data_IF_279476204634
#
_entry.id   IF_279476204634
#
_cell.length_a   1.000
_cell.length_b   1.000
_cell.length_c   1.000
_cell.angle_alpha   90.00
_cell.angle_beta   90.00
_cell.angle_gamma   90.00
#
_symmetry.space_group_name_H-M   'P 1'
#
loop_
_entity.id
_entity.type
_entity.pdbx_description
1 polymer ?
#
# COMPACT_ATOMS: atom_id res chain seq x y z
N UNK A 1 48.55 32.92 -32.42
CA UNK A 1 48.12 32.68 -31.15
C UNK A 1 46.61 31.50 -31.44
N UNK A 2 46.68 30.56 -31.38
CA UNK A 2 45.90 29.37 -32.02
C UNK A 2 44.96 29.37 -30.69
N UNK A 3 43.51 29.92 -30.79
CA UNK A 3 42.80 29.41 -29.75
C UNK A 3 42.01 27.82 -29.59
N UNK A 4 42.48 27.06 -28.77
CA UNK A 4 42.31 25.69 -28.06
C UNK A 4 41.14 25.29 -27.84
N UNK A 5 40.38 24.59 -29.05
CA UNK A 5 38.96 23.87 -28.70
C UNK A 5 39.36 22.66 -28.19
N UNK A 6 37.98 22.62 -26.92
CA UNK A 6 38.24 21.53 -26.71
C UNK A 6 37.00 20.86 -27.17
N UNK A 7 37.25 19.73 -27.71
CA UNK A 7 35.63 19.05 -28.34
C UNK A 7 35.97 17.74 -27.27
N UNK A 8 34.41 17.62 -26.80
CA UNK A 8 34.48 16.25 -25.75
C UNK A 8 34.38 15.18 -26.41
N UNK A 9 35.59 14.29 -26.24
CA UNK A 9 35.59 12.91 -26.73
C UNK A 9 34.70 12.11 -25.91
N UNK A 10 34.49 11.12 -26.62
CA UNK A 10 33.55 9.96 -25.80
C UNK A 10 34.81 9.19 -25.27
N UNK A 11 34.20 8.55 -23.81
CA UNK A 11 34.83 7.69 -22.96
C UNK A 11 35.74 6.98 -23.52
N UNK A 12 36.60 6.54 -23.73
CA UNK A 12 37.28 5.03 -24.65
C UNK A 12 37.87 3.92 -23.50
N UNK A 13 36.55 3.46 -22.82
CA UNK A 13 36.75 2.48 -21.88
C UNK A 13 37.97 1.06 -21.97
N UNK A 14 39.11 1.46 -23.40
CA UNK A 14 40.10 0.90 -22.74
C UNK A 14 41.45 1.60 -22.38
N UNK A 15 41.24 2.78 -22.36
CA UNK A 15 42.11 3.65 -21.90
C UNK A 15 41.91 3.93 -20.14
N UNK A 16 43.20 3.49 -19.33
CA UNK A 16 43.04 3.67 -18.40
C UNK A 16 43.00 5.12 -17.41
N UNK A 17 41.89 5.62 -17.17
CA UNK A 17 41.99 6.63 -16.17
C UNK A 17 43.08 6.93 -15.05
N UNK A 18 44.06 7.88 -15.26
CA UNK A 18 44.74 8.58 -14.13
C UNK A 18 44.13 8.88 -13.20
N UNK A 19 44.36 8.14 -11.96
CA UNK A 19 44.16 8.94 -10.32
C UNK A 19 45.53 9.36 -10.09
N UNK A 20 44.60 10.52 -9.93
CA UNK A 20 45.79 11.84 -9.40
C UNK A 20 45.80 11.83 -7.97
N UNK A 21 46.39 12.48 -6.99
CA UNK A 21 46.45 12.58 -5.71
C UNK A 21 46.30 14.39 -5.78
N UNK A 22 45.89 14.51 -4.15
CA UNK A 22 45.43 15.74 -3.95
C UNK A 22 46.85 16.90 -4.32
N UNK A 23 48.04 15.98 -4.20
CA UNK A 23 49.28 16.71 -3.95
C UNK A 23 50.07 16.80 -5.88
N UNK A 24 49.13 16.00 -7.14
CA UNK A 24 49.49 16.42 -7.88
C UNK A 24 48.99 16.95 -8.86
N UNK A 25 47.96 17.97 -7.75
CA UNK A 25 47.05 18.80 -8.76
C UNK A 25 47.48 20.40 -8.43
N UNK A 26 48.09 21.21 -9.53
CA UNK A 26 48.34 22.29 -9.66
C UNK A 26 47.18 23.05 -8.27
N UNK A 27 47.72 24.30 -8.09
CA UNK A 27 47.01 24.96 -6.68
C UNK A 27 45.72 25.37 -7.62
N UNK A 28 44.73 25.41 -7.04
CA UNK A 28 43.46 25.64 -7.83
C UNK A 28 43.27 27.37 -8.02
N UNK A 29 44.12 28.12 -7.42
CA UNK A 29 43.73 30.13 -7.42
C UNK A 29 44.50 30.03 -8.49
N UNK A 30 45.24 29.05 -9.76
CA UNK A 30 45.31 29.92 -10.96
C UNK A 30 44.24 29.44 -12.22
N UNK A 31 43.34 28.83 -11.90
CA UNK A 31 42.43 28.46 -12.74
C UNK A 31 41.13 28.81 -12.14
N UNK A 32 40.77 29.99 -11.03
CA UNK A 32 39.95 30.66 -10.67
C UNK A 32 39.58 31.92 -11.88
N UNK A 33 40.25 31.96 -12.70
CA UNK A 33 40.09 33.13 -13.47
C UNK A 33 39.49 32.62 -14.95
N UNK A 34 39.09 30.96 -15.01
CA UNK A 34 38.37 30.62 -16.15
C UNK A 34 36.82 30.38 -15.45
N UNK A 35 36.19 31.44 -15.97
CA UNK A 35 34.57 31.01 -16.19
C UNK A 35 33.98 30.08 -17.28
N UNK A 36 34.21 29.30 -17.24
CA UNK A 36 33.58 28.10 -18.44
C UNK A 36 32.63 27.19 -17.33
N UNK A 37 31.30 26.93 -17.72
CA UNK A 37 30.04 26.22 -17.77
C UNK A 37 30.72 25.14 -17.80
N UNK A 38 30.94 24.17 -16.71
CA UNK A 38 30.85 22.75 -16.86
C UNK A 38 29.88 22.26 -17.25
N UNK A 39 30.20 21.16 -18.13
CA UNK A 39 28.76 20.54 -18.87
C UNK A 39 28.36 19.76 -17.79
N UNK A 40 26.90 20.04 -17.55
CA UNK A 40 26.23 19.64 -16.69
C UNK A 40 26.63 17.64 -16.82
N UNK A 41 26.61 16.88 -15.81
CA UNK A 41 26.89 15.44 -15.70
C UNK A 41 25.40 15.20 -15.18
N UNK A 42 24.27 14.16 -16.02
CA UNK A 42 23.33 14.08 -15.98
C UNK A 42 23.36 12.93 -14.10
N UNK A 43 22.73 13.70 -13.12
CA UNK A 43 22.88 13.37 -11.90
C UNK A 43 21.82 11.99 -11.68
N UNK A 44 21.03 11.62 -12.54
CA UNK A 44 20.67 10.17 -12.83
C UNK A 44 19.48 10.32 -11.63
N UNK A 45 18.94 11.71 -11.88
CA UNK A 45 17.55 11.86 -10.78
C UNK A 45 16.53 12.45 -11.91
N UNK A 46 15.38 12.49 -11.43
CA UNK A 46 14.32 13.05 -12.19
C UNK A 46 13.79 14.21 -12.44
N UNK A 47 14.01 15.15 -13.81
CA UNK A 47 14.54 16.48 -13.94
C UNK A 47 13.44 16.91 -12.90
N UNK A 48 11.89 16.90 -12.41
CA UNK A 48 10.90 17.34 -11.77
C UNK A 48 12.21 17.66 -9.87
N UNK A 49 12.57 16.44 -9.72
CA UNK A 49 13.32 16.57 -8.45
C UNK A 49 14.50 17.39 -8.54
N UNK A 50 14.95 16.97 -9.68
CA UNK A 50 16.50 18.06 -9.85
C UNK A 50 15.98 19.94 -10.36
N UNK A 51 14.58 20.10 -10.16
CA UNK A 51 14.17 21.59 -9.90
C UNK A 51 14.24 21.78 -8.34
N UNK A 52 14.01 20.83 -7.71
CA UNK A 52 13.58 21.03 -6.16
C UNK A 52 14.15 22.11 -5.41
N UNK A 53 13.52 23.15 -4.82
CA UNK A 53 14.26 24.39 -4.69
C UNK A 53 15.46 23.73 -2.93
N UNK A 54 14.80 22.94 -2.32
CA UNK A 54 15.40 22.61 -1.09
C UNK A 54 16.80 21.43 -1.56
N UNK A 55 16.99 21.10 -2.59
CA UNK A 55 18.16 19.91 -2.94
C UNK A 55 18.91 21.09 -3.73
N UNK A 56 18.69 22.02 -4.77
CA UNK A 56 19.55 22.71 -4.74
C UNK A 56 20.34 23.99 -4.35
N UNK A 57 19.39 24.49 -3.47
CA UNK A 57 19.99 24.96 -2.11
C UNK A 57 20.88 24.29 -1.22
N UNK A 58 20.61 23.39 -0.91
CA UNK A 58 21.88 22.19 -0.28
C UNK A 58 23.00 22.11 -1.50
N UNK A 59 22.93 21.80 -2.71
CA UNK A 59 23.97 21.50 -3.23
C UNK A 59 24.81 23.40 -3.08
N UNK A 60 24.56 23.74 -3.63
CA UNK A 60 24.84 25.20 -4.35
C UNK A 60 25.50 25.61 -2.95
N UNK A 61 24.91 25.31 -1.43
CA UNK A 61 25.49 26.04 -0.27
C UNK A 61 27.06 24.41 -0.26
N UNK A 62 27.01 23.75 -0.80
CA UNK A 62 27.93 22.91 -0.30
C UNK A 62 28.96 23.11 -1.67
N UNK A 63 28.99 23.56 -2.76
CA UNK A 63 29.88 23.53 -3.75
C UNK A 63 30.54 25.25 -3.47
N UNK A 64 29.83 26.10 -3.03
CA UNK A 64 30.31 27.63 -2.59
C UNK A 64 31.04 27.92 -1.63
N UNK A 65 30.98 27.12 -0.48
CA UNK A 65 31.82 27.72 1.13
C UNK A 65 31.96 26.90 1.39
N UNK A 66 32.86 25.40 0.85
CA UNK A 66 33.64 24.63 2.01
C UNK A 66 33.10 24.27 3.08
N UNK A 67 32.62 25.05 3.88
CA UNK A 67 32.12 24.51 5.50
C UNK A 67 30.80 24.55 5.63
N UNK A 68 30.55 23.50 6.46
CA UNK A 68 29.37 22.96 6.92
C UNK A 68 28.84 24.12 8.02
N UNK A 69 28.14 24.99 7.66
CA UNK A 69 27.43 25.75 8.46
C UNK A 69 26.10 24.58 9.45
N UNK A 70 25.77 24.57 10.49
CA UNK A 70 25.39 24.16 11.43
C UNK A 70 23.39 24.64 11.15
N UNK A 71 23.29 25.87 10.07
CA UNK A 71 21.91 26.38 9.59
C UNK A 71 21.76 25.48 8.09
N UNK A 72 22.22 24.25 7.88
CA UNK A 72 22.20 23.55 6.99
C UNK A 72 21.87 21.72 6.90
N UNK A 73 21.52 21.10 8.14
CA UNK A 73 21.71 20.06 8.99
C UNK A 73 20.03 19.85 8.22
N UNK A 74 20.15 18.71 7.50
CA UNK A 74 18.81 18.26 7.32
C UNK A 74 17.62 17.82 8.73
N UNK A 75 16.56 18.00 9.12
CA UNK A 75 16.05 18.17 10.35
C UNK A 75 15.69 16.65 10.05
N UNK A 76 15.84 16.29 11.56
CA UNK A 76 15.93 14.55 11.71
C UNK A 76 14.54 14.70 12.66
N UNK A 77 13.15 14.08 12.28
CA UNK A 77 12.06 14.22 13.20
C UNK A 77 12.23 13.51 14.51
N UNK A 78 11.91 14.02 15.87
CA UNK A 78 11.66 13.14 16.90
C UNK A 78 11.15 12.07 16.79
N UNK A 79 11.75 11.01 17.36
CA UNK A 79 10.55 9.45 17.48
C UNK A 79 10.16 9.55 19.08
N UNK A 80 8.73 9.77 19.01
CA UNK A 80 8.06 9.36 20.40
C UNK A 80 7.39 7.86 20.38
N UNK A 81 8.08 7.16 21.55
CA UNK A 81 8.18 5.85 21.88
C UNK A 81 7.82 5.32 22.75
N UNK A 82 6.98 5.83 23.73
CA UNK A 82 6.29 5.72 25.25
C UNK A 82 4.59 5.97 24.70
N UNK A 83 3.53 5.15 23.82
CA UNK A 83 2.42 5.33 23.76
C UNK A 83 2.18 4.30 24.84
N UNK A 84 1.64 4.52 25.45
CA UNK A 84 0.90 3.98 27.13
C UNK A 84 -0.04 2.50 26.79
N UNK A 85 -0.72 2.79 25.35
CA UNK A 85 -1.64 1.71 25.38
C UNK A 85 -1.28 0.71 24.29
N UNK A 86 0.21 0.75 24.08
CA UNK A 86 0.48 -0.05 22.90
C UNK A 86 0.34 -1.65 23.28
N UNK A 87 0.80 -2.22 24.45
CA UNK A 87 0.96 -3.68 24.84
C UNK A 87 -0.72 -3.75 24.64
N UNK A 88 -1.63 -3.05 25.23
CA UNK A 88 -3.37 -4.14 24.90
C UNK A 88 -3.45 -3.98 23.34
N UNK A 89 -2.90 -2.96 22.38
CA UNK A 89 -3.68 -3.11 21.13
C UNK A 89 -2.45 -4.28 20.06
N UNK A 90 -1.52 -4.61 20.57
CA UNK A 90 -0.52 -5.09 19.49
C UNK A 90 0.11 -6.48 21.16
N UNK A 91 -0.83 -7.61 21.20
CA UNK A 91 -0.32 -9.09 22.15
C UNK A 91 0.82 -9.39 21.21
N UNK A 92 1.97 -9.78 21.69
CA UNK A 92 3.13 -9.99 21.15
C UNK A 92 3.03 -11.83 20.87
N UNK A 93 1.91 -12.43 20.02
CA UNK A 93 1.57 -13.65 20.12
C UNK A 93 2.01 -14.31 18.90
N UNK A 94 3.07 -13.98 18.44
CA UNK A 94 3.72 -14.11 17.08
C UNK A 94 4.79 -14.89 17.18
N UNK A 95 5.30 -16.68 16.83
CA UNK A 95 5.93 -17.45 17.23
C UNK A 95 6.74 -17.53 15.34
N UNK A 96 8.07 -17.14 16.19
CA UNK A 96 8.98 -17.21 14.79
C UNK A 96 9.39 -19.16 14.33
N UNK A 97 8.86 -19.30 12.97
CA UNK A 97 9.20 -20.10 11.84
C UNK A 97 10.58 -20.47 12.15
N UNK A 98 10.75 -21.54 11.73
CA UNK A 98 12.49 -22.01 12.04
C UNK A 98 12.84 -22.26 10.00
N UNK A 99 11.43 -21.98 9.13
CA UNK A 99 11.87 -21.28 8.09
C UNK A 99 11.83 -20.35 7.75
N UNK A 100 12.36 -19.05 6.79
CA UNK A 100 11.48 -17.97 6.31
C UNK A 100 10.11 -17.79 5.49
N UNK A 101 9.80 -16.79 5.87
CA UNK A 101 8.32 -16.45 5.97
C UNK A 101 8.30 -16.48 4.48
N UNK A 102 7.71 -17.21 3.51
CA UNK A 102 7.16 -16.81 2.38
C UNK A 102 5.73 -16.53 2.27
N UNK A 103 5.87 -14.80 1.63
CA UNK A 103 4.50 -14.35 1.96
C UNK A 103 4.20 -14.20 0.32
N UNK A 104 3.02 -15.63 0.78
CA UNK A 104 2.07 -15.20 -0.65
C UNK A 104 1.41 -13.66 -0.86
N UNK A 105 1.12 -12.81 -1.73
CA UNK A 105 0.78 -11.56 -1.83
C UNK A 105 -1.00 -11.72 -1.66
N UNK A 106 -1.17 -10.67 -0.19
CA UNK A 106 -2.30 -10.51 0.26
C UNK A 106 -3.47 -10.99 -0.49
N UNK A 107 -4.39 -12.39 -0.27
CA UNK A 107 -5.37 -12.56 -0.88
C UNK A 107 -6.30 -10.82 -0.37
N UNK A 108 -6.69 -9.96 -1.23
CA UNK A 108 -8.43 -9.78 -0.50
C UNK A 108 -9.16 -10.58 0.22
N UNK A 109 -8.90 -10.96 1.23
CA UNK A 109 -9.38 -11.91 2.45
C UNK A 109 -10.79 -11.21 2.41
N UNK A 110 -11.83 -10.97 1.86
CA UNK A 110 -12.97 -10.85 1.87
C UNK A 110 -13.69 -11.24 3.62
N UNK A 111 -13.09 -11.55 4.49
CA UNK A 111 -13.61 -12.66 5.52
C UNK A 111 -13.15 -11.41 7.05
N UNK A 112 -12.89 -10.08 6.75
CA UNK A 112 -12.92 -9.30 7.04
C UNK A 112 -13.53 -7.98 6.86
N UNK A 113 -14.65 -7.36 7.53
CA UNK A 113 -15.44 -5.83 7.10
C UNK A 113 -14.33 -4.96 6.64
N UNK A 114 -14.60 -3.97 6.17
CA UNK A 114 -14.14 -2.77 5.49
C UNK A 114 -14.02 -1.78 6.29
N UNK A 115 -15.26 -2.11 7.33
CA UNK A 115 -16.02 -0.84 8.26
C UNK A 115 -15.36 -1.26 9.81
N UNK A 116 -14.80 -0.42 9.97
CA UNK A 116 -14.27 -0.17 11.74
C UNK A 116 -15.29 0.71 12.50
N UNK A 117 -15.72 0.18 13.68
CA UNK A 117 -16.52 0.77 14.70
C UNK A 117 -15.66 2.15 15.10
N UNK A 118 -16.66 2.72 15.41
CA UNK A 118 -16.24 4.22 15.54
C UNK A 118 -16.61 4.46 17.31
N UNK A 119 -16.17 5.02 17.83
CA UNK A 119 -16.55 5.43 19.38
C UNK A 119 -18.40 6.13 19.52
N UNK A 120 -18.97 6.13 18.21
CA UNK A 120 -20.53 6.65 18.53
C UNK A 120 -20.93 5.05 18.31
N UNK A 121 -20.32 4.70 17.34
CA UNK A 121 -20.95 2.93 17.52
C UNK A 121 -20.75 1.74 18.11
N UNK A 122 -19.66 2.35 19.02
CA UNK A 122 -19.86 1.14 20.42
C UNK A 122 -20.05 1.65 21.55
N UNK A 123 -20.87 2.73 21.69
CA UNK A 123 -22.24 3.48 22.42
C UNK A 123 -23.81 2.91 21.80
N UNK A 124 -23.88 2.73 20.85
CA UNK A 124 -24.73 2.22 20.08
C UNK A 124 -24.92 0.76 20.32
N UNK A 125 -23.87 -0.04 20.01
CA UNK A 125 -23.84 -1.27 20.02
C UNK A 125 -24.16 -2.04 21.86
N UNK A 126 -23.59 -1.01 22.61
CA UNK A 126 -23.17 -1.65 23.84
C UNK A 126 -25.07 -1.34 24.32
N UNK A 127 -25.65 -0.07 23.91
CA UNK A 127 -27.12 -0.33 23.84
C UNK A 127 -28.11 -1.41 22.87
N UNK A 128 -27.66 -1.34 22.34
CA UNK A 128 -28.52 -2.70 21.34
C UNK A 128 -28.39 -4.03 22.15
N UNK A 129 -27.17 -4.30 22.92
CA UNK A 129 -26.94 -5.43 23.00
C UNK A 129 -27.60 -6.20 24.57
N UNK A 130 -27.78 -4.57 25.57
CA UNK A 130 -28.75 -4.36 26.61
C UNK A 130 -30.34 -5.24 26.05
N UNK A 131 -30.41 -5.45 25.12
CA UNK A 131 -32.09 -6.08 23.99
C UNK A 131 -31.92 -7.43 23.32
N UNK A 132 -30.52 -6.74 22.35
CA UNK A 132 -30.41 -8.29 21.75
C UNK A 132 -29.21 -8.61 21.49
N UNK A 133 -28.69 -9.65 21.50
CA UNK A 133 -27.33 -10.30 21.51
C UNK A 133 -26.60 -9.58 20.11
N UNK A 134 -25.91 -8.88 19.83
CA UNK A 134 -24.99 -8.94 18.80
C UNK A 134 -23.48 -8.44 18.89
N UNK A 135 -22.81 -8.71 18.45
CA UNK A 135 -20.91 -8.44 18.36
C UNK A 135 -21.05 -7.80 17.96
N UNK A 136 -19.70 -7.16 18.15
CA UNK A 136 -19.34 -5.61 17.37
C UNK A 136 -18.75 -6.31 16.03
N UNK A 137 -18.40 -7.41 15.95
CA UNK A 137 -18.26 -7.70 14.35
C UNK A 137 -18.95 -7.97 13.77
N UNK A 138 -20.70 -8.52 13.84
CA UNK A 138 -21.55 -8.53 13.47
C UNK A 138 -22.07 -6.98 12.88
N UNK A 139 -21.96 -6.57 13.78
CA UNK A 139 -22.23 -5.04 13.56
C UNK A 139 -21.58 -4.52 12.09
N UNK A 140 -20.41 -4.63 12.40
CA UNK A 140 -19.08 -4.26 11.65
C UNK A 140 -19.41 -4.83 9.98
N UNK A 141 -19.51 -5.90 9.71
CA UNK A 141 -20.44 -6.80 8.95
C UNK A 141 -21.54 -5.80 8.21
N UNK A 142 -22.57 -6.00 9.25
CA UNK A 142 -23.97 -5.30 8.58
C UNK A 142 -23.73 -3.66 8.03
N UNK A 143 -22.98 -3.21 8.37
CA UNK A 143 -22.85 -1.50 8.20
C UNK A 143 -21.80 -1.99 6.57
N UNK A 144 -21.06 -2.63 6.61
CA UNK A 144 -20.19 -2.60 5.50
C UNK A 144 -21.15 -3.66 4.23
N UNK A 145 -22.09 -4.57 4.91
CA UNK A 145 -22.66 -4.76 3.48
C UNK A 145 -23.91 -3.27 3.16
N UNK A 146 -24.53 -2.56 3.93
CA UNK A 146 -24.95 -1.64 3.88
C UNK A 146 -24.28 -0.79 3.28
N UNK A 147 -22.82 -0.33 3.14
CA UNK A 147 -22.25 0.65 2.86
C UNK A 147 -21.80 0.03 1.25
N UNK A 148 -21.53 -0.81 1.18
CA UNK A 148 -21.00 -1.83 -0.47
C UNK A 148 -22.27 -1.71 -1.27
N UNK A 149 -23.39 -2.28 -0.56
CA UNK A 149 -24.68 -2.10 -1.29
C UNK A 149 -25.13 -0.62 -2.05
N UNK A 150 -24.64 0.21 -1.42
CA UNK A 150 -24.71 1.83 -1.05
C UNK A 150 -24.10 2.43 -2.60
N UNK A 151 -24.64 2.48 -3.66
CA UNK A 151 -23.26 3.38 -4.38
C UNK A 151 -23.51 4.54 -4.16
N UNK A 152 -23.85 5.65 -4.99
CA UNK A 152 -23.99 7.10 -5.37
C UNK A 152 -25.49 7.45 -4.58
N UNK A 153 -26.54 6.62 -3.98
CA UNK A 153 -27.75 6.69 -3.00
C UNK A 153 -27.72 5.54 -1.90
N UNK A 154 -28.34 6.35 -0.69
CA UNK A 154 -28.61 5.25 -0.09
C UNK A 154 -29.32 3.66 -0.36
N UNK A 155 -29.37 2.58 0.22
CA UNK A 155 -29.97 1.50 0.28
C UNK A 155 -31.35 2.00 0.77
N UNK A 156 -32.55 1.31 0.39
CA UNK A 156 -33.79 1.34 1.16
C UNK A 156 -33.96 0.07 2.21
N UNK A 157 -34.78 0.24 3.31
CA UNK A 157 -34.87 -0.67 3.95
C UNK A 157 -35.71 -2.24 3.57
N UNK A 158 -36.25 -2.27 2.34
CA UNK A 158 -36.19 -3.43 1.72
C UNK A 158 -34.99 -4.24 1.20
N UNK A 159 -34.19 -3.70 0.49
CA UNK A 159 -32.94 -3.49 -0.01
C UNK A 159 -31.68 -4.28 1.13
N UNK A 160 -32.24 -3.42 2.34
CA UNK A 160 -31.25 -4.23 3.70
C UNK A 160 -31.57 -5.52 4.21
N UNK A 161 -32.65 -5.76 3.86
CA UNK A 161 -33.26 -6.75 4.62
C UNK A 161 -32.78 -7.84 3.63
N UNK A 162 -33.00 -7.92 2.13
CA UNK A 162 -31.92 -8.94 1.39
C UNK A 162 -30.49 -8.65 1.56
N UNK A 163 -29.97 -7.60 2.02
CA UNK A 163 -28.25 -8.10 2.15
C UNK A 163 -27.88 -8.24 3.14
N UNK A 164 -28.06 -7.96 4.64
CA UNK A 164 -28.19 -8.34 5.95
C UNK A 164 -28.69 -9.62 6.31
N UNK A 165 -30.18 -10.77 5.64
CA UNK A 165 -30.23 -12.21 6.29
C UNK A 165 -30.15 -11.86 7.66
N UNK A 166 -30.75 -11.31 8.23
CA UNK A 166 -30.72 -10.96 9.62
C UNK A 166 -32.16 -11.34 10.18
N UNK A 167 -32.37 -10.97 11.44
CA UNK A 167 -33.69 -10.74 12.28
C UNK A 167 -33.84 -9.13 11.93
N UNK A 168 -35.43 -9.25 11.28
CA UNK A 168 -36.17 -8.22 10.61
C UNK A 168 -35.98 -6.78 11.83
N UNK A 169 -36.53 -7.73 13.21
CA UNK A 169 -36.21 -6.08 14.09
C UNK A 169 -34.75 -5.35 14.28
N UNK A 170 -33.74 -6.62 14.16
CA UNK A 170 -32.14 -6.02 14.11
C UNK A 170 -31.58 -5.33 12.67
N UNK A 171 -32.22 -5.38 12.01
CA UNK A 171 -32.03 -5.21 10.95
C UNK A 171 -32.33 -3.27 10.87
N UNK A 172 -33.42 -3.56 10.90
CA UNK A 172 -34.24 -2.26 11.47
C UNK A 172 -33.69 -1.27 12.36
N UNK A 173 -33.48 -1.60 13.45
CA UNK A 173 -32.61 -0.80 14.05
C UNK A 173 -31.01 -0.10 13.97
N UNK A 174 -30.36 -1.34 13.00
CA UNK A 174 -29.38 -1.18 12.67
C UNK A 174 -29.22 0.08 11.57
N UNK A 175 -30.11 0.21 10.63
CA UNK A 175 -30.80 0.44 9.15
C UNK A 175 -31.02 1.64 9.58
N UNK A 176 -31.73 1.87 10.89
CA UNK A 176 -32.29 3.40 11.35
C UNK A 176 -31.03 4.12 11.81
N UNK A 177 -29.81 3.56 12.39
CA UNK A 177 -28.99 3.80 12.97
C UNK A 177 -27.82 4.73 11.89
N UNK A 178 -27.72 3.33 10.60
CA UNK A 178 -26.81 3.49 9.68
C UNK A 178 -27.45 5.02 8.82
N UNK A 179 -28.72 5.44 8.37
CA UNK A 179 -29.16 6.16 7.27
C UNK A 179 -28.75 7.46 8.04
N UNK A 180 -29.62 7.45 9.51
CA UNK A 180 -28.90 8.57 10.22
C UNK A 180 -27.49 9.23 10.07
N UNK A 181 -26.51 8.13 10.76
CA UNK A 181 -25.14 8.24 10.29
C UNK A 181 -24.85 8.47 8.99
N UNK A 182 -25.11 8.43 8.33
CA UNK A 182 -24.77 8.75 6.32
C UNK A 182 -25.19 9.66 6.28
N UNK A 183 -26.28 9.78 6.51
CA UNK A 183 -26.94 11.85 6.49
C UNK A 183 -26.26 12.71 7.25
N UNK A 184 -25.59 12.33 8.19
CA UNK A 184 -24.39 13.89 8.72
C UNK A 184 -23.09 13.35 8.47
N UNK A 185 -23.08 12.48 7.72
CA UNK A 185 -21.67 12.43 6.96
C UNK A 185 -21.49 13.11 5.92
N UNK A 186 -20.53 14.12 5.95
CA UNK A 186 -20.09 15.10 4.59
C UNK A 186 -19.44 14.54 3.74
N UNK A 187 -19.45 13.45 3.38
CA UNK A 187 -18.30 12.18 2.28
C UNK A 187 -20.14 11.31 1.84
N UNK A 188 -19.05 10.88 0.59
CA UNK A 188 -19.91 10.52 0.04
C UNK A 188 -20.25 8.57 0.48
N UNK A 189 -19.63 8.10 1.40
CA UNK A 189 -19.74 7.12 2.77
C UNK A 189 -19.18 7.05 3.62
N UNK A 190 -19.47 6.44 4.51
CA UNK A 190 -19.03 6.65 5.91
C UNK A 190 -17.50 6.22 5.86
N UNK A 191 -17.13 5.00 4.82
CA UNK A 191 -15.66 3.92 5.34
C UNK A 191 -14.51 5.47 4.34
N UNK A 192 -14.07 6.18 4.85
CA UNK A 192 -13.16 7.01 4.50
C UNK A 192 -12.30 6.70 3.71
N UNK A 193 -12.26 7.08 2.26
CA UNK A 193 -11.64 6.52 0.78
C UNK A 193 -10.53 7.42 0.92
N UNK A 194 -9.51 7.47 -0.10
CA UNK A 194 -7.99 8.28 -0.49
C UNK A 194 -9.08 8.86 -1.96
N UNK A 195 -8.77 10.20 -2.18
CA UNK A 195 -9.45 11.21 -2.93
C UNK A 195 -8.38 10.87 -4.70
N UNK A 196 -8.92 9.90 -5.64
CA UNK A 196 -8.47 9.39 -6.91
C UNK A 196 -8.80 10.79 -7.60
N UNK A 197 -8.28 10.79 -9.19
CA UNK A 197 -8.24 11.26 -10.24
C UNK A 197 -9.72 11.14 -10.73
N UNK A 198 -10.36 12.06 -11.32
CA UNK A 198 -11.55 12.31 -12.00
C UNK A 198 -11.32 11.92 -13.65
N UNK A 199 -12.12 10.75 -14.04
CA UNK A 199 -11.88 10.08 -15.45
C UNK A 199 -12.13 11.03 -16.26
N UNK A 200 -12.58 12.62 -16.32
CA UNK A 200 -13.00 13.37 -16.97
C UNK A 200 -11.70 14.20 -17.21
N UNK A 201 -10.42 13.55 -17.13
CA UNK A 201 -9.21 14.00 -18.21
C UNK A 201 -8.88 15.48 -17.34
N UNK A 202 -9.76 15.95 -16.07
CA UNK A 202 -9.81 17.22 -15.61
C UNK A 202 -8.13 17.49 -14.86
N UNK A 203 -6.81 17.95 -15.19
CA UNK A 203 -6.00 18.16 -14.08
C UNK A 203 -6.61 18.69 -13.00
N UNK A 204 -6.66 17.78 -11.78
CA UNK A 204 -6.79 18.78 -10.20
C UNK A 204 -5.22 18.80 -9.95
N UNK A 205 -5.49 20.48 -9.33
CA UNK A 205 -4.15 20.69 -8.68
C UNK A 205 -3.98 20.81 -7.22
N UNK A 206 -5.70 19.77 -6.81
CA UNK A 206 -6.07 19.55 -5.36
C UNK A 206 -4.64 18.72 -4.46
N UNK A 207 -3.74 18.84 -3.49
CA UNK A 207 -3.28 18.15 -2.60
C UNK A 207 -3.60 17.21 -2.40
N UNK A 208 -4.80 16.51 -1.69
CA UNK A 208 -5.64 15.15 -1.34
C UNK A 208 -5.51 14.49 -2.85
N UNK A 209 -5.53 14.89 -3.98
CA UNK A 209 -5.67 13.56 -4.91
C UNK A 209 -4.25 12.74 -5.16
N UNK A 210 -4.32 11.70 -4.58
CA UNK A 210 -3.01 10.47 -5.04
C UNK A 210 -3.67 9.55 -5.90
N UNK A 211 -2.52 8.43 -5.68
CA UNK A 211 -2.79 7.27 -6.66
C UNK A 211 -3.23 8.12 -8.34
N UNK A 212 -2.63 8.59 -8.82
CA UNK A 212 -3.19 9.28 -10.20
C UNK A 212 -2.77 7.77 -11.12
N UNK A 213 -3.42 7.76 -11.98
CA UNK A 213 -2.71 6.80 -13.04
C UNK A 213 -2.86 7.24 -14.28
N UNK A 214 -1.16 7.67 -14.16
CA UNK A 214 -0.62 7.75 -15.81
C UNK A 214 -1.05 6.75 -16.40
N UNK A 215 -1.81 6.59 -17.59
CA UNK A 215 -1.20 5.62 -18.17
C UNK A 215 -0.14 5.29 -18.74
N UNK A 216 0.71 4.58 -18.25
CA UNK A 216 1.82 3.81 -18.92
C UNK A 216 0.79 3.07 -20.04
N UNK A 217 1.46 4.04 -21.29
CA UNK A 217 0.78 3.66 -22.45
C UNK A 217 0.44 2.16 -23.20
N UNK A 218 -0.30 1.45 -22.75
CA UNK A 218 -0.49 -0.20 -22.79
C UNK A 218 0.11 -0.12 -24.29
N UNK A 219 1.33 -0.42 -24.53
CA UNK A 219 1.90 -0.68 -26.17
C UNK A 219 1.26 -2.28 -26.08
N UNK A 220 0.09 -1.82 -26.99
CA UNK A 220 -0.75 -3.28 -27.05
C UNK A 220 0.28 -3.31 -29.06
N UNK A 221 1.13 -4.72 -27.84
CA UNK A 221 2.22 -5.60 -28.98
C UNK A 221 1.00 -5.84 -29.93
N UNK A 222 1.96 -5.27 -31.06
CA UNK A 222 1.47 -6.07 -32.71
C UNK A 222 1.28 -7.62 -32.42
N UNK A 223 -0.01 -7.72 -33.37
CA UNK A 223 -0.91 -8.77 -33.05
C UNK A 223 -0.10 -9.84 -32.47
N UNK A 224 -0.30 -10.20 -30.64
CA UNK A 224 0.55 -11.75 -30.21
C UNK A 224 -0.74 -12.77 -30.98
N UNK A 225 0.03 -13.37 -32.02
CA UNK A 225 -0.53 -14.81 -32.83
C UNK A 225 -0.98 -15.75 -31.66
N UNK A 226 -2.09 -16.07 -32.06
CA UNK A 226 -2.90 -16.64 -30.52
C UNK A 226 -2.18 -18.18 -31.13
N UNK A 227 -1.24 -18.80 -30.15
CA UNK A 227 0.05 -19.64 -30.70
C UNK A 227 -0.49 -21.26 -30.42
N UNK A 228 -0.23 -21.98 -30.70
CA UNK A 228 -1.10 -23.73 -30.89
C UNK A 228 -0.58 -24.22 -29.32
N UNK A 229 0.53 -23.74 -29.22
CA UNK A 229 1.78 -24.19 -28.18
C UNK A 229 1.27 -23.18 -26.77
N UNK A 230 1.05 -21.92 -26.79
CA UNK A 230 0.55 -20.79 -25.85
C UNK A 230 -0.67 -21.82 -24.97
N UNK A 231 -2.02 -22.25 -25.93
CA UNK A 231 -2.62 -23.04 -25.78
C UNK A 231 -2.77 -24.29 -24.74
N UNK A 232 -1.93 -25.01 -25.54
CA UNK A 232 -1.53 -26.20 -24.74
C UNK A 232 -0.88 -26.14 -23.49
N UNK A 233 0.19 -25.09 -22.83
CA UNK A 233 0.46 -24.85 -21.56
C UNK A 233 -0.42 -24.35 -21.29
N UNK A 234 -1.77 -23.47 -21.36
CA UNK A 234 -2.41 -23.02 -20.66
C UNK A 234 -3.18 -24.49 -20.16
N UNK A 235 -3.89 -25.26 -21.55
CA UNK A 235 -4.08 -26.42 -20.72
C UNK A 235 -3.43 -27.52 -19.64
N UNK A 236 -2.24 -27.40 -19.77
CA UNK A 236 -1.64 -28.19 -18.93
C UNK A 236 -1.65 -27.87 -17.41
N UNK A 237 -1.16 -26.06 -17.80
CA UNK A 237 -1.35 -25.45 -16.14
C UNK A 237 -2.39 -25.41 -15.92
N UNK A 238 -3.66 -25.39 -16.07
CA UNK A 238 -5.17 -25.86 -15.86
C UNK A 238 -5.39 -27.21 -15.10
N UNK A 239 -4.48 -28.00 -15.95
CA UNK A 239 -4.71 -29.50 -15.33
C UNK A 239 -3.69 -29.89 -13.91
N UNK A 240 -2.85 -29.01 -14.21
CA UNK A 240 -1.82 -29.00 -12.49
C UNK A 240 -2.53 -28.12 -11.33
N UNK A 241 -2.67 -27.32 -11.81
CA UNK A 241 -4.05 -26.38 -10.56
C UNK A 241 -4.73 -27.17 -9.97
N UNK A 242 -5.69 -27.97 -11.16
CA UNK A 242 -6.69 -28.64 -10.61
C UNK A 242 -6.16 -29.79 -9.51
N UNK A 243 -5.25 -31.03 -10.41
CA UNK A 243 -4.24 -31.47 -9.51
C UNK A 243 -3.67 -30.81 -7.91
N UNK A 244 -3.53 -30.02 -7.73
CA UNK A 244 -3.29 -28.92 -6.75
C UNK A 244 -4.10 -28.90 -6.03
N UNK A 245 -5.09 -28.35 -6.30
CA UNK A 245 -6.37 -28.26 -5.45
C UNK A 245 -6.66 -29.51 -5.16
N UNK A 246 -6.98 -30.56 -5.93
CA UNK A 246 -6.94 -31.91 -5.22
C UNK A 246 -6.08 -32.25 -3.91
N UNK A 247 -5.29 -32.02 -4.18
CA UNK A 247 -3.81 -32.11 -3.07
C UNK A 247 -4.37 -31.85 -1.83
N UNK A 248 -4.46 -30.17 -2.05
CA UNK A 248 -4.60 -29.45 -0.84
C UNK A 248 -6.47 -30.11 -0.10
N UNK A 249 -7.50 -30.27 -0.90
CA UNK A 249 -8.65 -30.78 -0.33
C UNK A 249 -8.17 -31.93 0.17
N UNK A 250 -7.53 -32.94 0.01
CA UNK A 250 -7.41 -34.19 0.87
C UNK A 250 -6.39 -33.71 1.81
N UNK A 251 -5.55 -32.99 1.97
CA UNK A 251 -4.65 -32.28 3.00
C UNK A 251 -5.79 -31.79 4.20
N UNK A 252 -6.55 -30.84 3.93
CA UNK A 252 -7.63 -30.46 4.68
C UNK A 252 -8.30 -31.59 5.36
N UNK A 253 -8.62 -32.09 4.67
CA UNK A 253 -9.72 -33.63 5.23
C UNK A 253 -8.70 -34.23 6.17
N UNK A 254 -7.78 -33.95 5.56
CA UNK A 254 -6.44 -34.78 6.63
C UNK A 254 -6.61 -34.21 8.36
N UNK A 255 -6.22 -33.02 8.22
CA UNK A 255 -6.10 -32.35 8.92
C UNK A 255 -7.46 -32.43 9.99
N UNK A 256 -8.79 -32.11 9.40
CA UNK A 256 -10.18 -32.30 10.07
C UNK A 256 -10.44 -33.27 10.87
N UNK A 257 -9.70 -34.17 10.44
CA UNK A 257 -9.73 -36.02 10.69
C UNK A 257 -9.28 -36.16 11.91
N UNK A 258 -8.17 -35.32 11.90
CA UNK A 258 -6.82 -35.68 13.11
C UNK A 258 -7.42 -34.24 14.17
N UNK A 259 -8.55 -33.41 13.83
CA UNK A 259 -9.05 -32.43 14.88
C UNK A 259 -10.13 -33.09 15.28
N UNK A 260 -10.88 -33.92 15.01
CA UNK A 260 -11.96 -34.72 15.21
C UNK A 260 -11.33 -35.98 16.31
N UNK A 261 -10.38 -36.47 15.80
CA UNK A 261 -9.68 -37.59 16.76
C UNK A 261 -9.51 -37.36 17.88
N UNK A 262 -8.73 -35.85 18.09
CA UNK A 262 -8.29 -35.43 19.24
C UNK A 262 -9.66 -34.61 20.34
N UNK A 263 -10.26 -33.88 19.63
CA UNK A 263 -11.56 -33.72 20.21
C UNK A 263 -12.45 -35.27 20.58
N UNK A 264 -12.41 -36.05 20.11
CA UNK A 264 -13.03 -36.95 21.01
C UNK A 264 -12.25 -38.32 21.71
N UNK A 265 -10.77 -38.03 21.54
CA UNK A 265 -9.85 -38.33 22.68
C UNK A 265 -9.94 -37.66 24.00
N UNK A 266 -10.32 -36.41 24.11
CA UNK A 266 -10.56 -35.68 24.84
C UNK A 266 -11.64 -35.95 25.97
N UNK A 267 -12.89 -35.77 25.11
CA UNK A 267 -14.22 -36.19 25.56
C UNK A 267 -13.62 -37.56 26.46
N UNK A 268 -13.51 -38.16 25.99
CA UNK A 268 -13.57 -39.68 26.25
C UNK A 268 -12.21 -39.81 27.71
N UNK A 269 -11.61 -38.56 27.39
CA UNK A 269 -10.74 -39.00 28.81
C UNK A 269 -11.37 -37.96 29.83
N UNK A 270 -12.22 -37.13 29.92
CA UNK A 270 -12.80 -36.36 30.34
C UNK A 270 -14.22 -37.10 30.82
N UNK A 271 -14.74 -38.36 30.53
CA UNK A 271 -15.42 -39.36 31.04
C UNK A 271 -15.26 -40.49 31.69
N UNK A 272 -13.58 -40.70 31.64
CA UNK A 272 -13.18 -42.21 32.47
C UNK A 272 -12.61 -41.40 34.01
#
# INVERSE_FOLDING_TARGET
MSKLSFRARALDASKPLPVFRCEDLPDLHEYASINRAVPQMPTGMEKEEESEHHLQRAISAQQVYGEKRDNMVIPVPEAESNIAYYESIYPGEFKMPKQLIHIQPFSLDAEQPDYDLDSEDEIFVNKLKKKMDICPLQFEEMIDRLEKGSGQQPVSLQEAKLLLKEDDELIREVYEYWIKKRKNCRGPSLIPSVKQEKRDGSSTNDPYVAFRRRTEKMQTRKNRKNDEASYEKMLKLRRDLSRAVTILEMIKRREKSKRELLHLTLEIMEKR
#
